data_IF_561380390874
#
_entry.id   IF_561380390874
#
_cell.length_a   1.000
_cell.length_b   1.000
_cell.length_c   1.000
_cell.angle_alpha   90.00
_cell.angle_beta   90.00
_cell.angle_gamma   90.00
#
_symmetry.space_group_name_H-M   'P 1'
#
loop_
_entity.id
_entity.type
_entity.pdbx_description
1 polymer ?
#
# COMPACT_ATOMS: atom_id res chain seq x y z
N UNK A 1 28.57 -38.23 17.59
CA UNK A 1 28.70 -36.87 17.36
C UNK A 1 28.76 -37.01 15.89
N UNK A 2 27.74 -36.41 14.85
CA UNK A 2 27.88 -36.43 13.69
C UNK A 2 29.27 -35.15 13.50
N UNK A 3 30.19 -35.15 11.74
CA UNK A 3 31.08 -34.65 11.67
C UNK A 3 30.15 -33.84 10.50
N UNK A 4 30.54 -32.73 10.96
CA UNK A 4 29.70 -31.48 9.90
C UNK A 4 30.16 -31.24 8.66
N UNK A 5 29.92 -31.45 7.63
CA UNK A 5 30.80 -31.44 6.52
C UNK A 5 30.78 -29.89 6.12
N UNK A 6 32.21 -29.15 6.17
CA UNK A 6 32.08 -28.00 5.89
C UNK A 6 32.37 -27.61 4.22
N UNK A 7 31.64 -27.15 3.47
CA UNK A 7 31.22 -26.57 2.43
C UNK A 7 31.13 -25.58 1.56
N UNK A 8 31.56 -24.94 1.06
CA UNK A 8 31.55 -23.37 1.23
C UNK A 8 30.35 -23.44 -0.30
N UNK A 9 29.86 -22.18 0.39
CA UNK A 9 28.38 -21.72 -0.37
C UNK A 9 28.24 -20.19 -0.69
N UNK A 10 27.75 -19.67 -2.23
CA UNK A 10 27.32 -18.84 -2.50
C UNK A 10 25.76 -18.61 -2.64
N UNK A 11 25.68 -17.50 -1.73
CA UNK A 11 24.12 -16.91 -1.39
C UNK A 11 23.74 -16.73 -2.60
N UNK A 12 22.59 -17.01 -3.14
CA UNK A 12 22.79 -16.40 -4.84
C UNK A 12 21.65 -15.05 -4.75
N UNK A 13 21.19 -14.50 -3.54
CA UNK A 13 20.89 -13.05 -3.63
C UNK A 13 22.13 -11.98 -3.44
N UNK A 14 22.81 -12.31 -2.58
CA UNK A 14 23.81 -11.58 -2.13
C UNK A 14 25.34 -11.22 -2.72
N UNK A 15 25.55 -12.85 -3.23
CA UNK A 15 27.00 -12.91 -3.85
C UNK A 15 27.53 -13.56 -2.24
N UNK A 16 27.18 -13.05 -1.41
CA UNK A 16 27.80 -13.92 -0.30
C UNK A 16 28.85 -14.79 -0.52
N UNK A 17 29.87 -15.00 -0.21
CA UNK A 17 30.73 -16.64 -0.20
C UNK A 17 31.36 -16.91 1.04
N UNK A 18 31.22 -18.04 1.73
CA UNK A 18 31.87 -18.62 2.90
C UNK A 18 31.49 -19.76 3.32
N UNK A 19 31.83 -20.11 4.36
CA UNK A 19 32.22 -22.06 4.99
C UNK A 19 30.37 -21.74 5.70
N UNK A 20 29.75 -22.45 5.13
CA UNK A 20 27.99 -23.27 5.92
C UNK A 20 28.57 -24.56 6.47
N UNK A 21 28.32 -24.72 7.56
CA UNK A 21 27.91 -25.99 8.06
C UNK A 21 26.48 -26.39 8.17
N UNK A 22 26.26 -27.38 7.22
CA UNK A 22 24.84 -27.94 6.80
C UNK A 22 24.97 -28.74 7.76
N UNK A 23 23.51 -28.67 8.65
CA UNK A 23 22.58 -29.40 9.37
C UNK A 23 21.78 -30.10 8.75
N UNK A 24 21.48 -31.87 8.95
CA UNK A 24 21.06 -32.55 8.26
C UNK A 24 19.70 -32.08 8.74
N UNK A 25 18.53 -31.47 8.47
CA UNK A 25 17.11 -31.68 8.92
C UNK A 25 16.59 -32.92 9.17
N UNK A 26 16.80 -32.76 10.78
CA UNK A 26 15.88 -34.49 11.55
C UNK A 26 14.44 -34.19 10.85
N UNK A 27 13.94 -34.86 10.10
CA UNK A 27 12.66 -34.99 9.83
C UNK A 27 11.64 -35.86 10.60
N UNK A 28 11.05 -35.25 11.33
CA UNK A 28 10.42 -35.58 12.75
C UNK A 28 9.08 -36.13 11.89
N UNK A 29 8.73 -37.13 11.58
CA UNK A 29 7.82 -37.76 11.09
C UNK A 29 6.63 -37.39 12.11
N UNK A 30 5.93 -36.50 12.07
CA UNK A 30 5.09 -36.03 13.08
C UNK A 30 3.79 -36.79 12.64
N UNK A 31 3.25 -37.97 13.26
CA UNK A 31 1.87 -38.46 12.72
C UNK A 31 0.37 -37.75 12.56
N UNK A 32 0.74 -36.44 13.88
CA UNK A 32 -0.33 -35.58 14.09
C UNK A 32 0.39 -34.63 15.00
N UNK A 33 0.47 -33.09 14.44
CA UNK A 33 0.49 -31.63 15.39
C UNK A 33 -0.57 -31.87 15.80
N UNK A 34 -0.37 -32.32 17.39
CA UNK A 34 -1.46 -31.84 18.77
C UNK A 34 -0.45 -30.68 19.16
N UNK A 35 -1.52 -29.77 18.86
CA UNK A 35 -1.01 -28.41 19.77
C UNK A 35 -1.44 -28.56 20.99
N UNK A 36 0.15 -28.00 21.67
CA UNK A 36 0.12 -28.07 23.11
C UNK A 36 -0.88 -26.75 23.33
N UNK A 37 -1.72 -27.30 23.85
CA UNK A 37 -2.67 -26.05 25.06
C UNK A 37 -1.70 -25.38 25.94
N UNK A 38 -1.41 -24.54 26.52
CA UNK A 38 -0.88 -23.75 27.50
C UNK A 38 -0.84 -24.75 28.74
N UNK A 39 -2.16 -24.96 28.69
CA UNK A 39 -2.76 -26.11 29.85
C UNK A 39 -1.89 -27.13 30.30
N UNK A 40 -1.22 -28.07 29.47
CA UNK A 40 -0.64 -29.08 29.45
C UNK A 40 1.24 -28.42 29.79
N UNK A 41 1.50 -27.52 29.51
CA UNK A 41 2.70 -27.15 29.59
C UNK A 41 3.07 -26.56 31.12
N UNK A 42 4.22 -26.60 31.60
CA UNK A 42 5.18 -26.07 32.70
C UNK A 42 5.80 -24.79 32.11
N UNK A 43 5.23 -23.38 33.22
CA UNK A 43 6.10 -22.61 33.14
C UNK A 43 7.76 -22.66 33.15
N UNK A 44 8.26 -21.73 31.76
CA UNK A 44 9.62 -22.21 31.85
C UNK A 44 10.57 -21.65 32.86
N UNK A 45 9.65 -20.16 33.58
CA UNK A 45 10.77 -19.92 34.60
C UNK A 45 10.58 -20.15 36.03
N UNK A 46 9.41 -20.66 36.19
CA UNK A 46 8.95 -21.16 37.43
C UNK A 46 8.62 -22.53 37.00
N UNK A 47 9.63 -23.86 37.88
CA UNK A 47 8.74 -24.91 38.30
C UNK A 47 7.92 -25.08 39.34
N UNK A 48 7.15 -26.40 38.84
CA UNK A 48 5.90 -26.69 39.22
C UNK A 48 4.25 -25.78 39.18
N UNK A 49 4.91 -24.43 38.09
CA UNK A 49 3.79 -23.79 38.31
C UNK A 49 3.11 -24.03 36.29
N UNK A 50 1.71 -24.35 36.25
CA UNK A 50 1.06 -24.68 34.93
C UNK A 50 1.34 -23.14 34.23
N UNK A 51 1.91 -23.37 33.18
CA UNK A 51 1.78 -21.82 32.12
C UNK A 51 -0.10 -22.08 31.21
N UNK A 52 -0.38 -20.38 31.73
CA UNK A 52 -1.50 -20.24 31.12
C UNK A 52 -1.72 -19.22 30.04
N UNK A 53 -0.16 -18.89 29.25
CA UNK A 53 -0.31 -18.23 27.85
C UNK A 53 1.23 -18.47 27.23
N UNK A 54 1.25 -18.21 26.15
CA UNK A 54 2.38 -19.05 24.96
C UNK A 54 3.14 -17.24 24.98
N UNK A 55 3.96 -16.98 24.97
CA UNK A 55 5.16 -15.91 25.15
C UNK A 55 5.22 -15.60 23.08
N UNK A 56 4.60 -14.10 22.85
CA UNK A 56 4.58 -13.70 21.86
C UNK A 56 5.47 -13.73 20.75
N UNK A 57 7.06 -13.84 22.22
CA UNK A 57 8.01 -13.07 21.82
C UNK A 57 9.10 -13.90 21.56
N UNK A 58 8.70 -15.17 22.05
CA UNK A 58 9.67 -16.27 22.54
C UNK A 58 9.27 -17.37 22.33
N UNK A 59 7.92 -17.54 22.00
CA UNK A 59 7.46 -19.30 21.64
C UNK A 59 7.00 -19.58 23.27
N UNK A 60 7.50 -19.28 24.14
CA UNK A 60 7.74 -20.13 25.89
C UNK A 60 6.17 -19.87 27.00
N UNK A 61 5.95 -21.28 27.30
CA UNK A 61 4.92 -21.18 28.02
C UNK A 61 5.53 -20.64 29.42
N UNK A 62 4.25 -19.83 29.55
CA UNK A 62 4.35 -18.66 30.75
C UNK A 62 3.20 -19.00 31.69
N UNK A 63 3.30 -19.04 33.13
CA UNK A 63 2.52 -18.73 34.01
C UNK A 63 1.97 -17.20 34.16
N UNK A 64 0.84 -17.42 34.50
CA UNK A 64 0.01 -15.93 34.91
C UNK A 64 0.70 -15.09 35.58
N UNK A 65 1.85 -14.87 35.91
CA UNK A 65 3.14 -14.35 37.36
C UNK A 65 4.05 -13.91 36.11
N UNK A 66 4.48 -14.46 35.45
CA UNK A 66 5.53 -14.12 34.55
C UNK A 66 4.42 -13.66 33.12
N UNK A 67 3.76 -13.52 32.67
CA UNK A 67 2.31 -12.92 31.64
C UNK A 67 2.21 -11.37 31.64
N UNK A 68 2.63 -10.53 30.73
CA UNK A 68 2.37 -9.42 30.62
C UNK A 68 1.59 -8.67 29.51
N UNK A 69 0.44 -8.79 29.72
CA UNK A 69 -0.22 -7.81 28.54
C UNK A 69 0.05 -6.86 27.94
N UNK A 70 0.71 -6.33 26.69
CA UNK A 70 0.87 -5.33 25.73
C UNK A 70 -0.17 -5.34 24.85
N UNK A 71 -1.05 -4.54 24.55
CA UNK A 71 -1.75 -4.22 23.52
C UNK A 71 -2.44 -5.13 23.09
N UNK A 72 -2.99 -6.39 23.94
CA UNK A 72 -3.68 -7.37 23.51
C UNK A 72 -2.96 -8.49 23.03
N UNK A 73 -1.73 -8.77 23.44
CA UNK A 73 -0.54 -9.31 23.15
C UNK A 73 0.19 -9.90 24.39
N UNK A 74 0.37 -11.07 24.77
CA UNK A 74 1.37 -11.59 25.83
C UNK A 74 2.76 -11.78 25.86
N UNK A 75 2.97 -10.92 26.61
CA UNK A 75 4.97 -11.46 26.59
C UNK A 75 5.50 -11.97 27.92
N UNK A 76 6.75 -12.67 27.51
CA UNK A 76 7.33 -12.63 29.00
C UNK A 76 7.94 -11.70 30.00
N UNK A 77 8.05 -11.51 31.12
CA UNK A 77 8.61 -10.72 32.17
C UNK A 77 10.08 -10.74 31.44
N UNK A 78 10.61 -11.79 31.07
CA UNK A 78 12.35 -11.47 30.62
C UNK A 78 12.62 -11.17 29.30
N UNK A 79 11.75 -11.90 28.29
CA UNK A 79 11.84 -11.30 27.02
C UNK A 79 11.31 -9.60 27.04
N UNK A 80 10.96 -8.78 27.86
CA UNK A 80 10.87 -7.24 27.90
C UNK A 80 11.72 -6.61 28.83
N UNK A 81 12.23 -7.66 29.74
CA UNK A 81 13.48 -6.90 30.07
C UNK A 81 15.09 -7.09 28.88
N UNK A 82 14.97 -8.24 28.79
CA UNK A 82 16.16 -8.54 28.24
C UNK A 82 15.80 -8.10 26.38
N UNK A 83 14.53 -7.36 26.10
CA UNK A 83 14.63 -6.81 24.70
C UNK A 83 14.72 -5.40 24.86
N UNK A 84 15.46 -4.88 25.66
CA UNK A 84 15.31 -3.70 26.45
C UNK A 84 14.33 -2.37 26.32
N UNK A 85 14.58 -1.19 26.41
CA UNK A 85 13.89 0.06 26.29
C UNK A 85 13.75 0.04 24.56
N UNK A 86 14.37 -0.59 23.75
CA UNK A 86 14.07 -0.27 22.39
C UNK A 86 12.84 -1.19 21.77
N UNK A 87 12.51 -2.77 22.40
CA UNK A 87 11.25 -3.25 22.03
C UNK A 87 10.51 -2.37 22.77
N UNK A 88 10.44 -2.09 23.78
CA UNK A 88 9.13 -0.94 24.15
C UNK A 88 9.01 0.06 23.55
N UNK A 89 10.07 0.65 22.97
CA UNK A 89 9.89 1.64 21.72
C UNK A 89 9.28 1.64 21.02
N UNK A 90 9.93 -0.08 20.24
CA UNK A 90 9.19 -0.37 18.85
C UNK A 90 8.05 -1.14 18.90
N UNK A 91 7.20 -1.07 19.89
CA UNK A 91 5.86 -1.43 19.82
C UNK A 91 4.45 -0.59 19.96
N UNK A 92 4.90 0.35 20.75
CA UNK A 92 4.47 1.54 20.87
C UNK A 92 4.84 2.72 19.61
N UNK A 93 6.01 2.99 19.68
CA UNK A 93 6.52 3.56 18.15
C UNK A 93 7.14 2.62 17.15
N UNK A 94 5.62 2.33 16.43
CA UNK A 94 5.88 2.16 15.13
C UNK A 94 5.06 3.30 14.30
N UNK A 95 6.44 4.54 15.26
CA UNK A 95 6.51 5.66 13.77
C UNK A 95 7.69 5.12 13.34
N UNK A 96 7.11 4.25 12.34
CA UNK A 96 7.92 3.69 10.68
C UNK A 96 8.19 5.37 10.19
N UNK A 97 9.77 5.80 9.71
CA UNK A 97 9.65 6.71 9.02
C UNK A 97 9.20 6.02 7.83
N UNK A 98 7.65 6.61 7.89
CA UNK A 98 6.62 6.21 6.56
C UNK A 98 7.57 6.69 5.34
N UNK A 99 7.78 5.60 4.15
CA UNK A 99 8.19 5.81 3.06
C UNK A 99 6.96 6.33 2.17
N UNK A 100 5.62 6.20 2.95
CA UNK A 100 4.60 6.18 2.23
C UNK A 100 4.51 8.34 1.66
N UNK A 101 4.74 8.95 2.45
CA UNK A 101 4.65 10.31 1.51
C UNK A 101 5.79 10.42 0.48
N UNK A 102 7.24 10.24 0.22
CA UNK A 102 8.37 9.80 -0.72
C UNK A 102 7.33 8.94 -1.73
N UNK A 103 7.08 8.12 -1.54
CA UNK A 103 6.58 6.89 -2.20
C UNK A 103 5.16 7.73 -2.74
N UNK A 104 3.78 8.07 -2.02
CA UNK A 104 2.84 8.46 -2.67
C UNK A 104 3.46 9.79 -3.39
N UNK A 105 4.11 10.69 -2.86
CA UNK A 105 4.58 11.84 -3.91
C UNK A 105 5.24 10.84 -5.54
N UNK A 106 5.99 10.32 -5.11
CA UNK A 106 6.26 9.37 -6.96
C UNK A 106 5.42 8.62 -7.63
N UNK A 107 4.30 7.88 -6.45
CA UNK A 107 2.82 7.64 -6.95
C UNK A 107 2.07 8.51 -8.05
N UNK A 108 2.07 9.57 -7.50
CA UNK A 108 1.13 10.91 -7.80
C UNK A 108 2.09 11.53 -8.97
N UNK A 109 3.48 11.61 -9.04
CA UNK A 109 3.81 12.07 -10.21
C UNK A 109 3.80 10.96 -11.34
N UNK A 110 3.71 9.94 -10.94
CA UNK A 110 3.83 8.89 -11.84
C UNK A 110 2.31 8.88 -12.53
N UNK A 111 1.53 9.03 -11.88
CA UNK A 111 -0.04 9.43 -12.79
C UNK A 111 -0.20 10.62 -13.23
N UNK A 112 0.04 11.64 -12.88
CA UNK A 112 0.21 13.12 -13.46
C UNK A 112 0.20 13.33 -14.33
N UNK A 113 1.25 13.08 -15.55
CA UNK A 113 1.59 12.53 -16.90
C UNK A 113 0.57 11.68 -17.54
N UNK A 114 -0.01 10.44 -17.44
CA UNK A 114 -1.37 9.95 -17.64
C UNK A 114 -2.54 10.52 -17.94
N UNK A 115 -3.02 11.36 -16.52
CA UNK A 115 -3.83 12.20 -16.48
C UNK A 115 -3.87 13.32 -17.54
N UNK A 116 -2.75 13.92 -17.70
CA UNK A 116 -2.23 15.08 -18.55
C UNK A 116 -2.49 14.42 -19.79
N UNK A 117 -2.16 13.22 -20.31
CA UNK A 117 -2.14 12.37 -21.49
C UNK A 117 -3.79 12.30 -21.86
N UNK A 118 -4.26 11.45 -20.66
CA UNK A 118 -5.46 11.30 -21.16
C UNK A 118 -6.70 12.61 -21.44
N UNK A 119 -6.32 13.89 -20.80
CA UNK A 119 -6.94 15.07 -21.01
C UNK A 119 -6.61 15.95 -22.13
N UNK A 120 -5.22 16.02 -22.49
CA UNK A 120 -4.84 16.48 -23.83
C UNK A 120 -5.48 15.76 -24.94
N UNK A 121 -4.79 14.36 -25.39
CA UNK A 121 -5.14 13.30 -26.34
C UNK A 121 -7.06 12.98 -26.29
N UNK A 122 -7.51 12.92 -24.97
CA UNK A 122 -9.22 13.23 -24.84
C UNK A 122 -10.17 14.10 -25.09
N UNK A 123 -9.37 15.44 -24.94
CA UNK A 123 -10.39 16.56 -25.28
C UNK A 123 -10.34 16.78 -27.20
N UNK A 124 -8.96 16.23 -27.86
CA UNK A 124 -8.63 15.90 -29.17
C UNK A 124 -9.98 14.59 -29.78
N UNK A 125 -10.18 13.88 -29.01
CA UNK A 125 -10.73 13.15 -29.52
C UNK A 125 -12.41 12.96 -28.49
N UNK A 126 -12.82 13.21 -27.83
CA UNK A 126 -13.72 13.59 -26.86
C UNK A 126 -14.74 14.72 -27.31
N UNK A 127 -13.83 16.09 -27.97
CA UNK A 127 -14.52 17.19 -28.55
C UNK A 127 -15.21 16.99 -29.86
N UNK A 128 -14.89 16.82 -30.78
CA UNK A 128 -15.32 15.95 -31.76
C UNK A 128 -16.16 14.75 -32.22
N UNK A 129 -16.18 14.40 -31.08
CA UNK A 129 -17.25 13.22 -30.30
C UNK A 129 -18.79 13.59 -29.55
N UNK A 130 -18.57 14.64 -29.11
CA UNK A 130 -19.53 15.52 -28.27
C UNK A 130 -19.58 16.44 -29.03
N UNK A 131 -19.52 17.25 -29.67
CA UNK A 131 -20.07 18.07 -30.86
C UNK A 131 -20.79 17.25 -32.16
N UNK A 132 -20.75 15.72 -32.47
CA UNK A 132 -21.38 15.15 -33.47
C UNK A 132 -22.47 14.88 -32.74
N UNK A 133 -22.52 14.26 -31.01
CA UNK A 133 -23.36 13.91 -30.40
C UNK A 133 -24.56 15.10 -29.96
N UNK A 134 -24.04 16.41 -29.68
CA UNK A 134 -24.92 17.52 -30.08
C UNK A 134 -25.54 17.56 -31.13
N UNK A 135 -25.04 17.77 -32.29
CA UNK A 135 -25.30 18.04 -33.46
C UNK A 135 -26.57 16.89 -34.14
N UNK A 136 -26.55 15.50 -33.28
CA UNK A 136 -27.10 14.45 -33.65
C UNK A 136 -28.46 14.71 -32.74
N UNK A 137 -28.41 15.12 -31.54
CA UNK A 137 -28.92 15.27 -30.32
C UNK A 137 -30.17 16.51 -30.97
N UNK A 138 -29.40 17.76 -31.83
CA UNK A 138 -30.69 18.80 -32.04
C UNK A 138 -31.29 17.91 -33.33
N UNK A 139 -30.78 17.24 -34.31
CA UNK A 139 -31.23 16.94 -35.50
C UNK A 139 -32.51 15.56 -34.95
N UNK A 140 -32.19 15.62 -33.88
CA UNK A 140 -33.25 14.35 -33.57
C UNK A 140 -34.40 15.02 -33.10
N UNK A 141 -34.17 16.18 -32.00
CA UNK A 141 -34.98 16.96 -31.80
C UNK A 141 -35.99 17.41 -32.67
N UNK A 142 -35.14 18.01 -34.12
CA UNK A 142 -36.16 18.58 -35.01
C UNK A 142 -36.87 17.52 -35.50
N UNK A 143 -36.87 16.16 -35.60
CA UNK A 143 -37.44 15.04 -36.09
C UNK A 143 -38.47 14.44 -35.40
N UNK A 144 -38.52 14.62 -34.05
CA UNK A 144 -39.46 14.32 -33.37
C UNK A 144 -39.85 14.62 -31.86
N UNK A 145 -41.40 15.12 -32.17
CA UNK A 145 -42.06 16.03 -31.58
C UNK A 145 -41.91 14.65 -29.76
N UNK A 146 -41.96 13.86 -29.41
CA UNK A 146 -41.44 13.48 -27.98
C UNK A 146 -40.22 13.61 -27.25
N UNK A 147 -39.13 13.71 -28.48
CA UNK A 147 -37.87 13.89 -28.18
C UNK A 147 -37.71 15.47 -27.23
N UNK A 148 -38.27 16.26 -27.80
CA UNK A 148 -38.39 17.64 -27.69
C UNK A 148 -39.40 18.12 -25.96
N UNK A 149 -39.60 16.54 -26.03
CA UNK A 149 -40.48 16.98 -24.03
C UNK A 149 -39.28 16.31 -23.25
N UNK A 150 -38.85 15.17 -23.39
CA UNK A 150 -38.00 14.86 -22.50
C UNK A 150 -36.40 15.02 -22.71
N UNK A 151 -36.21 15.92 -23.76
CA UNK A 151 -34.72 16.27 -23.49
C UNK A 151 -34.59 17.61 -23.77
N UNK A 152 -35.11 18.45 -22.72
CA UNK A 152 -35.53 19.99 -22.50
C UNK A 152 -33.96 20.75 -22.89
N UNK A 153 -34.66 21.73 -23.40
CA UNK A 153 -33.67 22.98 -24.25
C UNK A 153 -32.34 23.16 -23.00
N UNK A 154 -32.52 23.49 -21.86
CA UNK A 154 -31.73 23.38 -20.56
C UNK A 154 -30.42 22.36 -20.90
N UNK A 155 -31.15 21.01 -20.70
CA UNK A 155 -29.71 19.83 -21.18
C UNK A 155 -28.52 19.87 -22.40
N UNK A 156 -29.13 20.50 -23.51
CA UNK A 156 -28.77 21.15 -24.44
C UNK A 156 -27.67 22.13 -24.36
N UNK A 157 -28.21 22.96 -23.74
CA UNK A 157 -27.62 24.26 -23.46
C UNK A 157 -26.14 23.90 -22.35
N UNK A 158 -26.57 23.26 -21.33
CA UNK A 158 -25.74 23.32 -20.39
C UNK A 158 -24.58 22.37 -21.09
N UNK A 159 -24.95 21.28 -21.78
CA UNK A 159 -23.98 20.37 -23.08
C UNK A 159 -22.69 21.42 -23.43
N UNK A 160 -23.21 22.11 -23.67
CA UNK A 160 -22.83 23.05 -25.13
C UNK A 160 -21.52 24.01 -24.55
N UNK A 161 -22.31 24.79 -23.21
CA UNK A 161 -21.91 25.31 -22.09
C UNK A 161 -20.38 25.04 -22.02
N UNK A 162 -20.67 23.53 -20.99
CA UNK A 162 -19.71 22.62 -20.54
C UNK A 162 -18.58 22.28 -21.84
N UNK A 163 -18.92 21.60 -22.76
CA UNK A 163 -17.93 21.62 -23.80
C UNK A 163 -17.34 22.67 -24.54
N UNK A 164 -17.49 23.77 -24.12
CA UNK A 164 -16.94 24.99 -24.53
C UNK A 164 -15.67 25.52 -23.71
N UNK A 165 -16.52 25.79 -22.21
CA UNK A 165 -15.92 26.25 -21.15
C UNK A 165 -14.59 25.80 -20.33
N UNK A 166 -14.74 24.38 -20.57
CA UNK A 166 -14.07 23.73 -19.87
C UNK A 166 -12.99 23.78 -20.86
N UNK A 167 -12.51 23.29 -22.05
CA UNK A 167 -11.65 23.13 -23.05
C UNK A 167 -10.59 24.79 -23.03
N UNK A 168 -11.86 26.05 -22.86
CA UNK A 168 -11.53 27.06 -22.76
C UNK A 168 -10.75 27.73 -21.67
N UNK A 169 -11.00 27.22 -20.52
CA UNK A 169 -10.48 27.51 -19.19
C UNK A 169 -8.74 26.52 -19.23
N UNK A 170 -8.83 25.58 -19.93
CA UNK A 170 -7.62 24.81 -19.63
C UNK A 170 -6.27 25.17 -20.85
N UNK A 171 -7.48 25.80 -21.98
CA UNK A 171 -6.08 26.43 -23.03
C UNK A 171 -5.27 27.89 -22.32
N UNK A 172 -6.40 28.90 -21.57
CA UNK A 172 -6.01 29.94 -20.77
C UNK A 172 -5.11 29.42 -19.88
N UNK A 173 -5.29 28.27 -19.53
CA UNK A 173 -4.37 27.98 -17.94
C UNK A 173 -2.81 27.36 -18.67
N UNK A 174 -2.91 26.88 -19.69
CA UNK A 174 -2.15 26.90 -20.57
C UNK A 174 -0.88 27.94 -20.76
N UNK A 175 -1.48 28.87 -21.38
CA UNK A 175 -1.41 30.15 -21.91
C UNK A 175 -0.50 30.59 -21.10
N UNK A 176 -1.21 30.63 -19.66
CA UNK A 176 -0.37 31.40 -18.45
C UNK A 176 0.99 30.85 -18.50
N UNK A 177 0.47 29.56 -17.92
CA UNK A 177 1.99 28.91 -17.94
C UNK A 177 3.15 29.04 -18.85
N UNK A 178 2.87 28.95 -20.44
CA UNK A 178 3.84 29.40 -21.61
C UNK A 178 4.02 30.61 -21.01
N UNK A 179 3.43 31.65 -20.76
CA UNK A 179 4.01 32.98 -21.18
C UNK A 179 4.59 32.81 -19.62
N UNK A 180 4.42 32.47 -18.49
CA UNK A 180 5.07 32.42 -17.36
C UNK A 180 6.68 32.11 -17.56
N UNK A 181 6.39 30.72 -18.09
CA UNK A 181 8.11 30.64 -18.57
C UNK A 181 8.95 30.99 -19.41
N UNK A 182 8.27 31.72 -20.43
CA UNK A 182 9.27 32.42 -21.08
C UNK A 182 9.40 33.61 -20.77
N UNK A 183 8.46 34.25 -19.45
CA UNK A 183 9.29 35.64 -18.91
C UNK A 183 10.09 35.20 -17.76
N UNK A 184 10.46 33.89 -17.21
CA UNK A 184 11.34 33.74 -16.41
C UNK A 184 12.99 33.10 -17.21
N UNK A 185 12.63 32.78 -18.72
CA UNK A 185 13.76 32.49 -19.03
C UNK A 185 14.28 33.92 -19.92
N UNK A 186 13.57 34.83 -19.80
CA UNK A 186 14.23 36.35 -20.94
C UNK A 186 15.09 37.06 -19.23
N UNK A 187 14.62 36.65 -18.24
CA UNK A 187 15.45 37.36 -17.13
C UNK A 187 16.81 36.62 -16.49
N UNK A 188 17.42 35.22 -17.36
CA UNK A 188 18.46 34.77 -17.09
C UNK A 188 19.42 35.08 -18.47
#
# INVERSE_FOLDING_TARGET
MPLSDETESECTACRWRGAVLRFRPIVAEIDHVVEALPEDAQCVHHEGNTATAICEGTGDYICALCSIDVGGRTYSAQFLENAGSDFAKQSFDRFLPRPDTTVLIFILLYFVPYVNSCWVFGTVVWLPLGYMKLVQANRLRYRNPIYHRVVGPTRIVLLAVFLTLIPGMILATWFVIAWLMLNTFNDF
#
